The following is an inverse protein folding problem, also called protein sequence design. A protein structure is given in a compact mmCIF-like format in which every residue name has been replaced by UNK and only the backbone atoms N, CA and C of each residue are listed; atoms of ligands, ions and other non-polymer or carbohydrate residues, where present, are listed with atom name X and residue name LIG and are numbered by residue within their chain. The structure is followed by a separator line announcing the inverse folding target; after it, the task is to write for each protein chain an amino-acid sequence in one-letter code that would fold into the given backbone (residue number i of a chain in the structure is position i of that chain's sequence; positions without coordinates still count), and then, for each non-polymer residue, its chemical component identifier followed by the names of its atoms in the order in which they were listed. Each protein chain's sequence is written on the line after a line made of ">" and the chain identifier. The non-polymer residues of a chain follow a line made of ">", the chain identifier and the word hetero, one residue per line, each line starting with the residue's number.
data_IF_469064204544
#
_entry.id   IF_469064204544
#
_cell.length_a   1.000
_cell.length_b   1.000
_cell.length_c   1.000
_cell.angle_alpha   90.00
_cell.angle_beta   90.00
_cell.angle_gamma   90.00
#
_symmetry.space_group_name_H-M   'P 1'
#
loop_
_entity.id
_entity.type
_entity.pdbx_description
1 polymer ?
#
# COMPACT_ATOMS: atom_id res chain seq x y z
N UNK A 1 3.42 12.49 -13.18
CA UNK A 1 1.99 12.11 -13.07
C UNK A 1 1.56 12.69 -12.10
N UNK A 2 1.38 12.52 -10.64
CA UNK A 2 0.97 12.92 -9.55
C UNK A 2 0.95 14.52 -9.47
N UNK A 3 2.12 15.26 -10.04
CA UNK A 3 2.40 16.79 -9.93
C UNK A 3 1.69 17.22 -10.62
N UNK A 4 1.64 16.27 -12.00
CA UNK A 4 0.74 17.12 -13.07
C UNK A 4 -0.45 16.94 -12.94
N UNK A 5 -1.10 15.83 -12.80
CA UNK A 5 -2.68 15.78 -12.40
C UNK A 5 -2.56 16.96 -11.27
N UNK A 6 -2.21 16.69 -9.89
CA UNK A 6 -2.62 17.95 -8.81
C UNK A 6 -2.60 18.90 -9.87
N UNK A 7 -1.78 19.76 -10.14
CA UNK A 7 -1.70 21.38 -10.62
C UNK A 7 -2.80 21.06 -11.75
N UNK A 8 -3.44 20.51 -12.73
CA UNK A 8 -4.71 20.60 -13.82
C UNK A 8 -5.34 20.69 -12.66
N UNK A 9 -5.37 20.02 -11.83
CA UNK A 9 -6.65 20.27 -10.59
C UNK A 9 -7.03 21.49 -9.84
N UNK A 10 -5.71 22.18 -10.26
CA UNK A 10 -5.59 23.29 -9.12
C UNK A 10 -4.86 23.42 -7.52
N UNK A 11 -4.36 22.39 -7.66
CA UNK A 11 -3.36 22.09 -6.45
C UNK A 11 -2.05 21.90 -6.43
N UNK A 12 -1.42 22.72 -5.74
CA UNK A 12 0.67 22.34 -5.77
C UNK A 12 0.56 21.19 -4.49
N UNK A 13 1.62 19.92 -5.22
CA UNK A 13 1.85 19.22 -4.51
C UNK A 13 3.45 19.88 -3.88
N UNK A 14 3.30 19.47 -2.15
CA UNK A 14 4.10 20.28 -1.53
C UNK A 14 5.05 19.11 -1.01
N UNK A 15 4.46 17.85 -0.97
CA UNK A 15 5.32 16.49 -0.57
C UNK A 15 4.80 15.11 -1.00
N UNK A 16 6.19 14.94 -1.51
CA UNK A 16 5.79 13.16 -1.70
C UNK A 16 6.64 12.20 -0.82
N UNK A 17 5.86 11.60 0.14
CA UNK A 17 6.59 10.54 1.54
C UNK A 17 6.62 9.09 0.94
N UNK A 18 7.01 8.27 0.41
CA UNK A 18 7.58 7.02 -0.02
C UNK A 18 7.29 6.44 1.35
N UNK A 19 6.26 5.37 1.37
CA UNK A 19 6.08 4.82 2.74
C UNK A 19 6.71 3.20 2.27
N UNK A 20 6.87 3.06 1.31
CA UNK A 20 7.32 1.36 0.63
C UNK A 20 8.15 0.90 2.02
N UNK A 21 9.09 0.97 2.57
CA UNK A 21 9.65 0.12 3.62
C UNK A 21 8.48 -0.59 4.96
N UNK A 22 7.68 0.94 5.12
CA UNK A 22 7.55 1.08 6.26
C UNK A 22 5.74 -0.50 6.12
N UNK A 23 5.35 -0.16 4.81
CA UNK A 23 3.95 -1.36 4.20
C UNK A 23 5.02 -2.87 3.74
N UNK A 24 6.03 -2.95 3.58
CA UNK A 24 6.36 -4.10 3.12
C UNK A 24 6.69 -4.34 5.11
N UNK A 25 7.19 -3.98 6.36
CA UNK A 25 7.01 -4.55 7.84
C UNK A 25 5.65 -4.35 8.17
N UNK A 26 4.78 -4.11 7.27
CA UNK A 26 2.97 -4.04 7.79
C UNK A 26 2.74 -5.46 7.26
N UNK A 27 3.36 -5.80 5.94
CA UNK A 27 2.64 -7.18 5.28
C UNK A 27 3.45 -8.26 5.79
N UNK A 28 4.58 -8.14 6.23
CA UNK A 28 5.40 -9.52 6.87
C UNK A 28 4.88 -9.69 8.18
N UNK A 29 4.37 -8.59 9.23
CA UNK A 29 3.73 -8.81 10.47
C UNK A 29 1.95 -9.23 10.08
N UNK A 30 1.87 -8.98 8.86
CA UNK A 30 0.70 -9.14 8.93
C UNK A 30 0.31 -11.11 8.11
N UNK A 31 1.42 -11.33 7.64
CA UNK A 31 1.64 -12.61 6.79
C UNK A 31 2.39 -13.84 8.07
N UNK A 32 2.83 -12.94 8.97
CA UNK A 32 3.40 -14.01 10.35
C UNK A 32 2.27 -14.30 11.06
N UNK A 33 1.31 -13.06 11.35
CA UNK A 33 0.23 -13.71 12.38
C UNK A 33 -0.86 -14.57 11.77
N UNK A 34 -1.26 -14.09 10.59
CA UNK A 34 -2.30 -15.73 9.61
C UNK A 34 -1.90 -16.78 9.41
N UNK A 35 -0.43 -17.09 9.38
CA UNK A 35 0.24 -18.48 9.62
C UNK A 35 0.25 -18.54 10.52
N UNK A 36 0.53 -17.98 11.71
CA UNK A 36 0.41 -18.58 12.89
C UNK A 36 -1.03 -19.12 13.39
N UNK A 37 -1.97 -18.04 12.85
CA UNK A 37 -3.66 -18.48 13.18
C UNK A 37 -3.86 -19.23 11.72
N UNK A 38 -3.42 -20.16 11.32
CA UNK A 38 -4.07 -21.00 10.31
C UNK A 38 -5.49 -21.40 10.31
N UNK A 39 -5.11 -22.30 11.37
CA UNK A 39 -6.38 -23.37 11.31
C UNK A 39 -7.80 -22.52 11.88
N UNK A 40 -7.85 -21.27 12.34
CA UNK A 40 -8.42 -20.52 12.89
C UNK A 40 -9.08 -19.56 11.61
N UNK A 41 -8.30 -19.15 10.35
CA UNK A 41 -8.39 -18.41 9.31
C UNK A 41 -8.88 -19.34 8.47
N UNK A 42 -8.65 -20.92 8.20
CA UNK A 42 -9.47 -22.03 7.21
C UNK A 42 -10.67 -21.90 8.29
N UNK A 43 -10.96 -22.17 8.96
CA UNK A 43 -12.20 -22.28 10.12
C UNK A 43 -13.36 -20.85 9.75
N UNK A 44 -13.22 -20.06 9.25
CA UNK A 44 -13.53 -18.60 8.89
C UNK A 44 -13.55 -18.50 7.83
N UNK A 45 -13.28 -19.28 6.82
CA UNK A 45 -13.42 -18.86 5.42
C UNK A 45 -13.12 -20.57 4.84
N UNK A 46 -11.70 -21.05 3.84
CA UNK A 46 -11.58 -21.83 3.57
C UNK A 46 -9.77 -22.44 2.98
N UNK A 47 -9.55 -23.14 3.19
CA UNK A 47 -7.65 -23.11 2.95
C UNK A 47 -7.25 -23.02 1.46
N UNK A 48 -8.24 -22.43 0.87
CA UNK A 48 -7.86 -22.03 -1.00
C UNK A 48 -7.72 -20.37 -0.56
N UNK A 49 -9.11 -19.77 0.50
CA UNK A 49 -8.62 -18.24 1.06
C UNK A 49 -7.61 -18.27 1.29
N UNK A 50 -7.06 -18.89 2.62
CA UNK A 50 -5.89 -18.72 3.50
C UNK A 50 -4.95 -18.64 2.18
N UNK A 51 -4.59 -19.85 1.41
CA UNK A 51 -3.33 -20.09 0.96
C UNK A 51 -2.97 -18.35 -0.24
N UNK A 52 -4.60 -18.27 -0.40
CA UNK A 52 -4.19 -17.00 -1.42
C UNK A 52 -3.75 -15.89 -0.70
N UNK A 53 -4.35 -15.64 0.62
CA UNK A 53 -4.09 -14.11 0.96
C UNK A 53 -2.28 -14.44 1.54
N UNK A 54 -2.11 -15.95 1.87
CA UNK A 54 -0.51 -15.93 2.42
C UNK A 54 0.34 -15.56 0.99
N UNK A 55 0.66 -16.27 0.16
CA UNK A 55 1.11 -15.97 -1.19
C UNK A 55 0.17 -14.07 -1.30
N UNK A 56 -0.79 -13.59 -1.70
CA UNK A 56 -1.02 -12.35 -1.58
C UNK A 56 -0.04 -11.49 -0.45
N UNK A 57 -0.05 -11.53 0.56
CA UNK A 57 0.95 -10.87 1.30
C UNK A 57 2.39 -10.78 1.68
N UNK A 58 3.16 -12.43 1.48
CA UNK A 58 4.57 -12.42 1.35
C UNK A 58 4.74 -11.77 -0.08
N UNK A 59 4.02 -11.99 -1.37
CA UNK A 59 4.95 -12.03 -2.48
C UNK A 59 4.39 -10.12 -2.61
N UNK A 60 3.33 -9.74 -1.68
CA UNK A 60 3.26 -7.95 -1.78
C UNK A 60 4.56 -7.24 -0.89
N UNK A 61 5.21 -8.56 -0.05
CA UNK A 61 6.05 -7.78 0.63
C UNK A 61 7.61 -7.64 0.05
N UNK A 62 7.58 -8.29 -0.92
CA UNK A 62 8.75 -8.67 -1.40
C UNK A 62 8.98 -7.15 -2.56
N UNK A 63 7.96 -7.57 -3.40
CA UNK A 63 7.65 -6.58 -3.83
C UNK A 63 8.36 -5.19 -3.64
N UNK A 64 7.33 -4.53 -2.46
CA UNK A 64 7.32 -3.43 -1.68
C UNK A 64 9.30 -3.36 -1.75
N UNK A 65 9.71 -4.82 -1.17
CA UNK A 65 11.33 -4.86 -0.46
C UNK A 65 12.00 -4.67 -2.17
N UNK A 66 11.32 -4.90 -2.89
CA UNK A 66 12.61 -4.79 -4.14
C UNK A 66 12.11 -3.69 -4.40
N UNK A 67 11.42 -2.91 -4.33
CA UNK A 67 11.55 -1.27 -5.12
C UNK A 67 10.43 -1.39 -6.24
N UNK A 68 9.87 -2.68 -6.55
CA UNK A 68 9.05 -2.81 -7.37
C UNK A 68 7.44 -2.13 -7.76
N UNK A 69 7.11 -1.84 -6.33
CA UNK A 69 6.19 -0.71 -5.97
C UNK A 69 6.21 -0.19 -4.84
N UNK A 70 5.62 1.16 -4.33
CA UNK A 70 5.31 1.94 -3.30
C UNK A 70 3.95 2.47 -3.16
N UNK A 71 4.28 2.67 -1.90
CA UNK A 71 2.99 3.45 -1.11
C UNK A 71 3.77 4.75 -1.06
N UNK A 72 2.97 6.21 -1.82
CA UNK A 72 3.08 6.79 -1.50
C UNK A 72 2.13 8.11 -0.91
N UNK A 73 2.07 8.56 -0.07
CA UNK A 73 1.47 9.69 1.00
C UNK A 73 1.70 11.28 0.02
N UNK A 74 0.44 11.61 -0.10
CA UNK A 74 0.88 12.88 -1.22
C UNK A 74 0.49 13.94 -0.47
N UNK A 75 1.12 15.59 0.00
CA UNK A 75 0.52 16.33 0.51
C UNK A 75 -0.01 17.84 -0.49
N UNK A 76 -0.97 17.90 -0.53
CA UNK A 76 -1.48 19.15 -1.15
C UNK A 76 -1.56 19.76 -1.05
N UNK A 77 -1.94 20.92 -1.54
CA UNK A 77 -2.50 22.94 -1.27
C UNK A 77 -3.26 23.36 -2.14
N UNK A 78 -4.22 23.67 -2.26
CA UNK A 78 -5.53 24.71 -3.33
C UNK A 78 -4.39 25.98 -3.61
N UNK A 79 -3.95 25.84 -5.15
CA UNK A 79 -3.75 26.74 -5.71
C UNK A 79 -4.22 28.27 -5.62
N UNK A 80 -3.88 29.07 -5.11
CA UNK A 80 -3.96 30.52 -5.66
C UNK A 80 -5.07 31.21 -6.46
N UNK A 81 -4.68 30.37 -7.57
CA UNK A 81 -5.73 30.63 -9.07
C UNK A 81 -6.97 29.61 -8.72
N UNK A 82 -8.07 30.47 -8.81
CA UNK A 82 -9.38 29.55 -9.14
C UNK A 82 -9.48 28.94 -9.89
N UNK A 83 -9.87 27.76 -10.03
CA UNK A 83 -9.82 26.45 -11.30
C UNK A 83 -10.91 27.53 -12.48
N UNK A 84 -10.87 27.21 -13.30
CA UNK A 84 -11.28 27.95 -14.59
C UNK A 84 -12.87 27.67 -14.92
#
# INVERSE_FOLDING_TARGET
>A
MVKSKAAEAGFELLREHPLRLHYARTLDTWAEKLIASRDEAIAVSSEATYDKYVQYLTGSSDRFKSSRIDVVQFTLEAGDTPAP
#
